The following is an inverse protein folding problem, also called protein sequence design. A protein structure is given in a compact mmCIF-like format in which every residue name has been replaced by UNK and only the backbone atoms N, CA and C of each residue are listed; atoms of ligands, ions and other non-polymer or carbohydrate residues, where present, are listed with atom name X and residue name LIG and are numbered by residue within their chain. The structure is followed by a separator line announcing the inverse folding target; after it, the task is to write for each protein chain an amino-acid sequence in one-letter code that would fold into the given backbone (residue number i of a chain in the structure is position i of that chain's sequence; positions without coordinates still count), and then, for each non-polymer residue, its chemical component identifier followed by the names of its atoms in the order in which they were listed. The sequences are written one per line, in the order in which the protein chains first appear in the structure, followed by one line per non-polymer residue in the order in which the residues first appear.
data_IF_103161346424
#
_entry.id   IF_103161346424
#
_cell.length_a   1.000
_cell.length_b   1.000
_cell.length_c   1.000
_cell.angle_alpha   90.00
_cell.angle_beta   90.00
_cell.angle_gamma   90.00
#
_symmetry.space_group_name_H-M   'P 1'
#
loop_
_entity.id
_entity.type
_entity.pdbx_description
1 polymer ?
#
# COMPACT_ATOMS: atom_id res chain seq x y z
N UNK A 1 14.29 6.31 22.81
CA UNK A 1 13.02 6.31 22.02
C UNK A 1 12.43 7.83 22.10
N UNK A 2 12.12 7.90 21.13
CA UNK A 2 11.41 9.33 20.85
C UNK A 2 10.43 9.20 21.66
N UNK A 3 10.05 10.60 21.85
CA UNK A 3 8.20 10.82 22.38
C UNK A 3 8.12 11.06 21.40
N UNK A 4 6.43 10.67 21.31
CA UNK A 4 5.50 10.85 20.39
C UNK A 4 5.12 12.04 19.71
N UNK A 5 5.33 13.18 20.43
CA UNK A 5 5.89 14.25 19.91
C UNK A 5 6.76 14.46 19.11
N UNK A 6 8.16 14.21 19.24
CA UNK A 6 9.24 14.26 18.33
C UNK A 6 9.11 13.17 17.46
N UNK A 7 8.28 12.41 17.52
CA UNK A 7 7.70 11.05 16.01
C UNK A 7 6.89 12.06 15.09
N UNK A 8 6.11 12.60 15.57
CA UNK A 8 5.54 13.49 14.44
C UNK A 8 6.01 15.00 14.17
N UNK A 9 6.59 15.37 14.40
CA UNK A 9 7.63 16.98 14.55
C UNK A 9 8.58 16.19 13.37
N UNK A 10 9.19 15.00 13.40
CA UNK A 10 10.28 14.36 12.21
C UNK A 10 9.66 14.21 11.00
N UNK A 11 8.20 13.32 11.44
CA UNK A 11 7.49 12.59 10.03
C UNK A 11 6.51 14.36 9.35
N UNK A 12 6.31 15.30 10.32
CA UNK A 12 5.83 16.55 9.15
C UNK A 12 6.81 16.72 9.02
N UNK A 13 8.60 17.29 8.88
CA UNK A 13 9.26 17.37 8.17
C UNK A 13 9.51 16.89 7.28
N UNK A 14 9.61 15.62 7.26
CA UNK A 14 9.59 14.73 6.25
C UNK A 14 8.56 14.95 4.72
N UNK A 15 7.51 15.01 5.32
CA UNK A 15 6.54 15.18 4.53
C UNK A 15 6.56 16.78 3.70
N UNK A 16 6.79 17.33 4.18
CA UNK A 16 7.58 18.98 3.39
C UNK A 16 8.62 18.34 2.13
N UNK A 17 9.61 17.83 2.79
CA UNK A 17 10.63 17.50 1.68
C UNK A 17 9.50 16.55 0.62
N UNK A 18 8.50 15.70 0.82
CA UNK A 18 8.13 14.78 0.13
C UNK A 18 6.96 16.02 -1.18
N UNK A 19 6.79 16.19 -0.33
CA UNK A 19 5.27 17.34 -1.54
C UNK A 19 6.08 18.47 -2.33
N UNK A 20 7.50 19.04 -1.87
CA UNK A 20 7.91 19.48 -2.62
C UNK A 20 8.88 18.38 -3.77
N UNK A 21 9.07 17.31 -3.46
CA UNK A 21 9.84 16.42 -4.60
C UNK A 21 9.51 16.96 -6.23
N UNK A 22 10.27 16.38 -7.14
CA UNK A 22 9.71 16.73 -8.53
C UNK A 22 8.84 15.32 -8.55
N UNK A 23 8.03 15.75 -9.58
CA UNK A 23 7.44 14.34 -9.96
C UNK A 23 7.40 13.42 -10.44
N UNK A 24 8.48 13.24 -11.46
CA UNK A 24 9.38 12.39 -11.80
C UNK A 24 9.90 11.46 -10.44
N UNK A 25 10.23 11.67 -9.55
CA UNK A 25 11.28 11.19 -8.70
C UNK A 25 9.78 10.14 -7.76
N UNK A 26 9.19 11.40 -7.48
CA UNK A 26 8.34 10.53 -6.29
C UNK A 26 7.25 9.86 -7.50
N UNK A 27 7.07 9.96 -8.42
CA UNK A 27 6.07 8.78 -9.40
C UNK A 27 6.80 7.71 -9.67
N UNK A 28 8.95 7.47 -9.66
CA UNK A 28 9.20 6.41 -10.03
C UNK A 28 9.21 5.52 -7.96
N UNK A 29 9.02 6.47 -7.32
CA UNK A 29 9.54 5.76 -5.98
C UNK A 29 8.04 4.93 -5.82
N UNK A 30 6.95 5.84 -6.15
CA UNK A 30 5.62 5.44 -6.09
C UNK A 30 5.34 4.07 -6.95
N UNK A 31 6.37 3.49 -8.04
CA UNK A 31 5.73 2.91 -8.52
C UNK A 31 6.74 1.44 -7.80
N UNK A 32 8.12 1.82 -7.62
CA UNK A 32 8.37 0.91 -6.59
C UNK A 32 7.81 0.60 -5.49
N UNK A 33 6.47 1.43 -4.66
CA UNK A 33 6.14 0.67 -3.30
C UNK A 33 4.70 -0.08 -3.72
N UNK A 34 4.38 0.14 -4.81
CA UNK A 34 2.97 -0.13 -5.96
C UNK A 34 3.87 -1.91 -6.12
N UNK A 35 4.97 -1.97 -6.49
CA UNK A 35 5.23 -3.37 -6.81
C UNK A 35 5.65 -3.61 -5.58
N UNK A 36 6.16 -3.76 -4.22
CA UNK A 36 6.16 -4.32 -2.93
C UNK A 36 4.76 -4.38 -2.61
N UNK A 37 3.87 -3.49 -1.88
CA UNK A 37 2.61 -4.24 -1.57
C UNK A 37 1.93 -4.87 -2.57
N UNK A 38 2.22 -5.48 -4.02
CA UNK A 38 1.71 -6.20 -5.05
C UNK A 38 2.77 -7.49 -4.95
N UNK A 39 3.76 -7.67 -3.91
CA UNK A 39 4.43 -8.53 -3.76
C UNK A 39 3.52 -9.18 -2.46
N UNK A 40 3.60 -8.15 -1.12
CA UNK A 40 2.86 -8.61 -0.20
C UNK A 40 1.51 -9.35 -0.76
N UNK A 41 0.46 -9.06 -1.14
CA UNK A 41 -0.48 -9.49 -1.76
C UNK A 41 -0.23 -10.81 -2.63
N UNK A 42 0.96 -10.98 -3.74
CA UNK A 42 1.06 -12.35 -4.05
C UNK A 42 1.83 -13.22 -3.50
N UNK A 43 2.70 -12.91 -2.36
CA UNK A 43 2.81 -14.08 -1.12
C UNK A 43 1.55 -14.46 -0.49
N UNK A 44 0.83 -13.36 0.50
CA UNK A 44 -0.33 -13.76 1.13
C UNK A 44 -1.56 -14.68 0.32
N UNK A 45 -1.89 -14.38 -0.88
CA UNK A 45 -2.25 -15.31 -1.71
C UNK A 45 -1.30 -16.57 -2.18
N UNK A 46 -0.34 -16.84 -1.84
CA UNK A 46 0.11 -18.29 -2.21
C UNK A 46 0.32 -18.80 -1.16
N UNK A 47 0.64 -18.18 0.07
CA UNK A 47 0.39 -18.85 1.68
C UNK A 47 -0.23 -19.36 1.89
N UNK A 48 -1.88 -18.53 1.12
CA UNK A 48 -3.40 -18.86 2.20
C UNK A 48 -4.15 -19.81 0.96
N UNK A 49 -4.10 -20.08 0.19
CA UNK A 49 -4.94 -20.48 -1.30
C UNK A 49 -5.23 -21.74 -1.15
N UNK A 50 -4.73 -22.64 -0.61
CA UNK A 50 -5.17 -23.79 -0.32
C UNK A 50 -5.37 -24.40 1.11
N UNK A 51 -5.73 -23.25 2.02
CA UNK A 51 -6.19 -24.01 3.36
C UNK A 51 -7.31 -23.46 3.78
N UNK A 52 -7.88 -24.81 3.84
CA UNK A 52 -9.61 -24.97 3.92
C UNK A 52 -10.32 -24.19 4.99
N UNK A 53 -9.20 -24.32 6.18
CA UNK A 53 -9.86 -22.93 7.06
C UNK A 53 -9.59 -22.09 7.19
N UNK A 54 -11.19 -21.29 6.73
CA UNK A 54 -10.95 -19.71 6.17
C UNK A 54 -10.61 -18.44 7.83
N UNK A 55 -10.67 -19.05 8.59
CA UNK A 55 -9.84 -18.37 9.64
C UNK A 55 -8.20 -18.75 9.59
N UNK A 56 -7.89 -19.78 9.67
CA UNK A 56 -6.10 -19.98 9.42
C UNK A 56 -5.75 -19.55 8.20
N UNK A 57 -6.44 -19.37 7.24
CA UNK A 57 -6.35 -18.33 6.06
C UNK A 57 -5.92 -17.38 5.94
N UNK A 58 -6.80 -16.71 6.54
CA UNK A 58 -7.11 -15.41 7.02
C UNK A 58 -5.59 -15.21 8.00
N UNK A 59 -5.12 -15.64 8.77
CA UNK A 59 -4.50 -15.33 9.72
C UNK A 59 -3.16 -15.48 9.37
N UNK A 60 -2.86 -16.36 8.32
CA UNK A 60 -1.58 -16.41 7.52
C UNK A 60 -1.44 -15.55 6.54
N UNK A 61 -2.91 -15.28 5.57
CA UNK A 61 -3.10 -14.02 4.63
C UNK A 61 -2.15 -12.52 5.78
N UNK A 62 -2.87 -12.63 6.67
CA UNK A 62 -2.50 -11.44 7.22
C UNK A 62 -1.20 -11.42 8.17
N UNK A 63 -0.57 -12.26 8.37
CA UNK A 63 1.33 -12.23 8.87
C UNK A 63 2.22 -12.17 7.27
N UNK A 64 1.86 -12.62 6.10
CA UNK A 64 2.51 -12.95 5.34
C UNK A 64 2.23 -10.98 4.05
N UNK A 65 1.23 -10.74 4.60
CA UNK A 65 0.46 -9.51 3.60
C UNK A 65 1.47 -8.20 3.87
N UNK A 66 1.74 -8.24 5.50
CA UNK A 66 2.76 -6.79 6.02
C UNK A 66 3.90 -7.03 5.49
N UNK A 67 4.72 -7.81 4.87
CA UNK A 67 5.94 -7.75 3.81
C UNK A 67 6.01 -6.35 3.29
N UNK A 68 4.73 -6.46 2.48
CA UNK A 68 5.06 -5.43 1.55
C UNK A 68 5.30 -3.88 2.27
N UNK A 69 4.29 -3.43 3.13
CA UNK A 69 4.47 -2.55 4.03
C UNK A 69 5.96 -2.13 4.42
N UNK A 70 6.29 -3.49 5.01
CA UNK A 70 7.94 -3.37 5.73
C UNK A 70 8.94 -3.28 4.74
N UNK A 71 8.80 -3.59 3.22
CA UNK A 71 9.61 -3.26 2.15
C UNK A 71 9.38 -1.25 2.11
N UNK A 72 8.33 -1.02 1.72
CA UNK A 72 7.70 0.10 1.38
C UNK A 72 8.92 1.02 2.61
N UNK A 73 8.20 0.92 3.51
CA UNK A 73 8.78 1.58 4.54
C UNK A 73 10.35 2.11 4.99
N UNK A 74 10.79 0.85 4.58
CA UNK A 74 12.23 0.37 4.76
C UNK A 74 13.32 1.03 3.28
N UNK A 75 12.50 1.13 2.33
CA UNK A 75 13.64 1.73 1.08
C UNK A 75 13.19 2.89 0.91
N UNK A 76 11.81 3.74 1.71
CA UNK A 76 11.50 5.00 1.78
C UNK A 76 10.91 5.44 0.25
N UNK A 77 10.34 4.26 -0.42
CA UNK A 77 8.81 4.46 -1.66
C UNK A 77 8.06 4.71 -0.90
N UNK A 78 7.23 5.76 -1.69
CA UNK A 78 6.10 6.29 -1.55
C UNK A 78 4.74 5.74 -1.90
N UNK A 79 3.86 5.40 -0.62
CA UNK A 79 2.87 4.81 -0.74
C UNK A 79 1.79 5.76 -0.34
N UNK A 80 0.45 5.54 -1.18
CA UNK A 80 -0.82 6.73 -1.19
C UNK A 80 -1.12 6.53 0.16
N UNK A 81 -1.63 5.73 0.56
CA UNK A 81 -2.03 5.10 2.40
C UNK A 81 -0.98 5.99 3.37
N UNK A 82 0.34 5.90 3.14
CA UNK A 82 1.03 6.68 4.45
C UNK A 82 1.22 7.83 3.96
N UNK A 83 1.28 8.13 2.76
CA UNK A 83 1.65 9.74 2.21
C UNK A 83 0.27 10.98 2.31
N UNK A 84 -1.12 10.04 2.98
CA UNK A 84 -2.40 10.99 3.75
C UNK A 84 -1.69 11.14 4.46
N UNK A 85 -0.85 10.95 5.40
CA UNK A 85 -0.42 11.49 6.80
C UNK A 85 -0.04 12.94 6.62
N UNK A 86 0.65 13.26 4.99
CA UNK A 86 0.84 14.51 4.74
C UNK A 86 0.31 15.86 5.23
N UNK A 87 -1.24 15.70 5.58
CA UNK A 87 -2.23 16.11 5.75
C UNK A 87 -1.46 16.91 6.91
N UNK A 88 -1.43 16.59 7.96
CA UNK A 88 -0.35 17.34 9.21
C UNK A 88 0.32 18.16 8.91
N UNK A 89 1.04 18.01 7.93
CA UNK A 89 1.83 19.53 7.10
C UNK A 89 1.11 20.53 6.86
N UNK A 90 -0.09 20.19 5.72
CA UNK A 90 -0.97 21.14 5.67
C UNK A 90 -1.57 22.08 6.75
N UNK A 91 -1.79 21.15 7.84
CA UNK A 91 -2.82 21.98 8.78
C UNK A 91 -1.89 22.84 9.59
N UNK A 92 -0.75 22.13 9.74
CA UNK A 92 1.10 23.31 9.91
C UNK A 92 1.23 24.18 9.49
N UNK A 93 0.40 24.39 8.12
CA UNK A 93 0.52 25.62 6.90
C UNK A 93 2.31 25.51 6.62
N UNK A 94 2.89 24.05 6.54
CA UNK A 94 3.91 24.25 6.08
C UNK A 94 4.17 24.01 4.17
N UNK A 95 2.52 23.82 4.03
CA UNK A 95 2.89 24.07 2.93
C UNK A 95 1.09 23.49 2.13
N UNK A 96 0.90 23.95 1.15
CA UNK A 96 -0.80 24.19 0.41
C UNK A 96 -1.18 22.69 0.25
N UNK A 97 -2.52 22.84 0.44
CA UNK A 97 -3.67 21.97 0.40
C UNK A 97 -3.70 21.38 -1.09
N UNK A 98 -3.22 22.39 -2.64
CA UNK A 98 -2.87 21.59 -3.82
C UNK A 98 -1.49 21.18 -3.93
N UNK A 99 -0.56 21.08 -3.45
CA UNK A 99 0.76 20.66 -3.44
C UNK A 99 0.65 19.30 -2.59
N UNK A 100 -0.27 19.21 -1.61
CA UNK A 100 -0.99 17.69 -1.59
C UNK A 100 -1.46 17.04 -2.11
N UNK A 101 -2.35 17.44 -2.71
CA UNK A 101 -3.40 16.90 -3.83
C UNK A 101 -2.53 16.76 -5.25
N UNK A 102 -2.18 17.21 -5.33
CA UNK A 102 -0.80 17.10 -6.34
C UNK A 102 -0.14 16.15 -6.48
N UNK A 103 0.33 15.96 -5.04
CA UNK A 103 1.66 14.60 -4.90
C UNK A 103 0.78 13.41 -4.38
N UNK A 104 -0.25 13.70 -4.02
CA UNK A 104 -0.84 12.15 -3.86
C UNK A 104 -1.73 11.64 -5.15
N UNK A 105 -2.34 12.87 -5.98
CA UNK A 105 -2.86 12.20 -7.21
C UNK A 105 -1.31 11.16 -8.29
N UNK A 106 0.02 12.27 -8.05
CA UNK A 106 1.25 11.25 -8.69
C UNK A 106 1.28 10.12 -7.71
N UNK A 107 1.29 10.06 -6.35
CA UNK A 107 1.50 8.80 -6.06
C UNK A 107 0.47 7.41 -6.36
N UNK A 108 -0.70 7.84 -6.49
CA UNK A 108 -1.68 6.97 -6.47
C UNK A 108 -1.53 6.35 -8.22
N UNK A 109 -1.23 7.02 -8.61
CA UNK A 109 -1.02 6.81 -10.59
C UNK A 109 0.06 5.41 -10.36
N UNK A 110 1.36 6.42 -9.48
CA UNK A 110 2.24 5.20 -9.56
C UNK A 110 2.10 3.89 -9.05
N UNK A 111 1.56 3.80 -7.80
CA UNK A 111 1.27 2.55 -7.02
C UNK A 111 0.35 2.10 -7.95
N UNK A 112 -0.37 2.40 -8.28
CA UNK A 112 -1.43 1.44 -9.66
C UNK A 112 -0.21 1.06 -10.92
N UNK A 113 0.37 1.78 -11.40
CA UNK A 113 1.40 1.30 -12.19
C UNK A 113 1.89 0.48 -11.83
N UNK A 114 3.09 0.52 -10.92
CA UNK A 114 3.83 -0.47 -9.74
C UNK A 114 3.14 -1.77 -10.06
N UNK A 115 1.69 -1.80 -9.08
CA UNK A 115 1.34 -3.06 -9.10
C UNK A 115 0.37 -4.04 -10.35
N UNK A 116 0.31 -2.77 -10.96
CA UNK A 116 -0.32 -3.50 -12.66
C UNK A 116 0.98 -4.46 -13.23
N UNK A 117 2.14 -3.71 -13.28
CA UNK A 117 4.02 -4.25 -13.60
C UNK A 117 4.02 -5.80 -13.04
N UNK A 118 3.83 -5.67 -11.88
CA UNK A 118 4.07 -6.63 -10.86
C UNK A 118 3.08 -7.98 -11.65
N UNK A 119 1.88 -7.49 -11.00
CA UNK A 119 0.56 -8.63 -11.55
C UNK A 119 1.20 -8.91 -12.97
N UNK A 120 1.28 -8.13 -14.23
CA UNK A 120 1.64 -8.59 -15.56
C UNK A 120 3.05 -9.86 -15.57
N UNK A 121 3.78 -9.18 -14.16
CA UNK A 121 5.51 -10.28 -14.47
C UNK A 121 4.62 -11.59 -13.70
N UNK A 122 4.04 -11.67 -12.74
CA UNK A 122 3.51 -12.91 -11.95
C UNK A 122 2.72 -13.60 -12.98
N UNK A 123 1.80 -13.20 -13.88
CA UNK A 123 1.13 -13.88 -14.90
C UNK A 123 1.71 -14.45 -15.55
N UNK A 124 3.18 -13.77 -16.59
CA UNK A 124 4.06 -14.56 -17.30
C UNK A 124 4.76 -15.44 -16.94
N UNK A 125 5.07 -15.36 -15.65
CA UNK A 125 6.12 -16.45 -14.86
C UNK A 125 5.35 -17.64 -14.91
N UNK A 126 3.70 -17.95 -15.35
CA UNK A 126 3.45 -18.86 -14.90
C UNK A 126 3.04 -19.18 -13.18
N UNK A 127 3.37 -18.14 -12.05
CA UNK A 127 2.82 -18.49 -11.04
C UNK A 127 1.27 -18.56 -10.45
N UNK A 128 0.56 -18.07 -11.03
CA UNK A 128 -0.80 -18.63 -11.46
C UNK A 128 -1.22 -19.89 -11.79
N UNK A 129 -0.67 -20.97 -12.24
CA UNK A 129 -0.66 -22.08 -12.33
C UNK A 129 -0.39 -22.78 -11.08
N UNK A 130 0.28 -22.38 -10.58
CA UNK A 130 0.73 -23.19 -9.32
C UNK A 130 -0.70 -23.98 -8.18
N UNK A 131 -0.03 -25.00 -8.19
CA UNK A 131 -1.19 -25.95 -7.41
C UNK A 131 -2.28 -26.45 -8.14
N UNK A 132 -2.20 -26.47 -9.24
CA UNK A 132 -2.76 -27.03 -10.66
C UNK A 132 -3.99 -25.93 -11.42
N UNK A 133 -3.49 -24.37 -10.88
CA UNK A 133 -4.50 -23.25 -11.15
C UNK A 133 -5.17 -23.00 -10.28
N UNK A 134 -5.32 -23.76 -8.54
CA UNK A 134 -6.03 -23.29 -7.84
C UNK A 134 -5.55 -22.28 -7.09
N UNK A 135 -4.26 -21.51 -7.44
CA UNK A 135 -4.05 -20.09 -6.86
C UNK A 135 -4.08 -19.11 -7.70
N UNK A 136 -4.69 -18.66 -9.26
CA UNK A 136 -5.03 -17.89 -9.81
C UNK A 136 -6.46 -18.59 -9.89
N UNK A 137 -7.25 -19.07 -9.70
CA UNK A 137 -8.77 -19.56 -8.91
C UNK A 137 -9.34 -18.54 -7.95
N UNK A 138 -8.03 -18.60 -6.65
CA UNK A 138 -7.92 -18.00 -5.25
C UNK A 138 -7.57 -16.84 -5.54
N UNK A 139 -6.62 -16.26 -6.20
CA UNK A 139 -6.17 -14.64 -6.59
C UNK A 139 -7.74 -14.03 -7.48
N UNK A 140 -8.16 -14.06 -8.46
CA UNK A 140 -9.15 -14.01 -9.65
C UNK A 140 -10.76 -13.97 -8.44
N UNK A 141 -10.63 -14.90 -7.13
CA UNK A 141 -12.13 -14.76 -6.75
C UNK A 141 -11.86 -13.67 -5.20
N UNK A 142 -10.55 -13.25 -4.79
CA UNK A 142 -10.03 -12.08 -3.86
C UNK A 142 -10.55 -11.11 -4.70
N UNK A 143 -9.86 -10.60 -6.02
CA UNK A 143 -9.90 -9.85 -6.98
C UNK A 143 -11.40 -9.34 -7.54
N UNK A 144 -12.29 -10.23 -7.68
CA UNK A 144 -13.70 -9.96 -7.65
C UNK A 144 -14.81 -9.56 -6.49
N UNK A 145 -14.23 -10.50 -5.36
CA UNK A 145 -14.58 -9.47 -4.00
C UNK A 145 -14.68 -8.15 -3.54
N UNK A 146 -13.22 -7.74 -4.15
CA UNK A 146 -12.96 -5.71 -4.33
C UNK A 146 -14.07 -5.43 -5.20
N UNK A 147 -13.99 -6.34 -6.91
CA UNK A 147 -14.53 -5.47 -7.91
C UNK A 147 -16.32 -5.20 -6.84
N UNK A 148 -16.82 -6.20 -7.03
CA UNK A 148 -18.25 -6.01 -6.02
C UNK A 148 -18.55 -5.29 -5.50
N UNK A 149 -18.00 -4.10 -4.04
CA UNK A 149 -18.04 -3.91 -3.89
C UNK A 149 -18.82 -2.70 -4.13
N UNK A 150 -20.40 -2.21 -3.50
CA UNK A 150 -20.75 -1.09 -3.80
C UNK A 150 -20.06 0.42 -3.38
N UNK A 151 -19.98 1.28 -3.84
CA UNK A 151 -19.26 2.30 -3.57
C UNK A 151 -19.00 2.45 -1.78
N UNK A 152 -20.32 2.87 -1.11
CA UNK A 152 -20.32 3.09 0.41
C UNK A 152 -19.28 2.27 1.24
N UNK A 153 -19.50 0.90 1.13
CA UNK A 153 -19.13 -0.50 1.89
C UNK A 153 -17.68 -0.71 0.97
N UNK A 154 -17.01 -0.19 -0.18
CA UNK A 154 -15.57 0.11 -0.66
C UNK A 154 -15.38 1.79 -0.18
N UNK A 155 -15.77 2.45 0.52
CA UNK A 155 -15.09 4.18 1.05
C UNK A 155 -14.93 3.59 2.53
N UNK A 156 -16.04 2.93 2.60
CA UNK A 156 -15.81 2.67 4.14
C UNK A 156 -15.04 1.79 4.60
N UNK A 157 -14.76 0.87 3.87
CA UNK A 157 -13.38 -0.29 4.03
C UNK A 157 -11.87 0.19 3.65
N UNK A 158 -11.92 1.63 2.66
CA UNK A 158 -11.16 2.31 2.48
C UNK A 158 -10.45 2.88 3.67
N UNK A 159 -11.37 3.73 4.20
CA UNK A 159 -11.31 4.66 5.30
C UNK A 159 -10.29 3.85 6.60
N UNK A 160 -10.96 2.64 6.91
CA UNK A 160 -10.52 1.91 7.92
C UNK A 160 -9.12 1.49 7.45
N UNK A 161 -9.14 0.88 6.25
CA UNK A 161 -7.69 0.28 5.95
C UNK A 161 -6.62 1.48 5.62
N UNK A 162 -7.10 2.91 5.53
CA UNK A 162 -6.02 3.84 5.49
C UNK A 162 -5.49 4.32 6.83
N UNK A 163 -6.78 4.26 7.83
CA UNK A 163 -6.16 4.32 9.31
C UNK A 163 -5.14 3.38 9.90
N UNK A 164 -5.78 2.21 9.61
CA UNK A 164 -4.29 0.95 10.14
C UNK A 164 -3.15 1.05 10.00
N UNK A 165 -3.03 1.52 7.73
CA UNK A 165 -2.01 1.49 7.76
C UNK A 165 -1.36 3.04 7.96
N UNK A 166 -1.67 3.97 8.27
CA UNK A 166 -1.53 5.21 8.98
C UNK A 166 -0.83 5.27 9.98
N UNK A 167 -1.66 4.71 10.88
CA UNK A 167 -1.11 4.25 11.85
C UNK A 167 0.39 3.06 12.22
N UNK A 168 0.24 2.21 11.32
CA UNK A 168 1.70 1.59 11.35
C UNK A 168 2.60 2.58 11.06
N UNK A 169 2.59 3.62 9.81
CA UNK A 169 3.78 4.29 9.51
C UNK A 169 3.90 4.67 10.40
N UNK A 170 3.44 5.71 11.20
CA UNK A 170 3.70 6.18 12.47
C UNK A 170 4.26 5.71 13.52
N UNK A 171 3.89 4.41 13.94
CA UNK A 171 4.77 3.49 14.89
C UNK A 171 5.97 2.97 14.08
N UNK A 172 6.13 3.02 12.75
CA UNK A 172 7.26 3.00 12.31
C UNK A 172 8.20 3.70 12.12
N UNK A 173 8.26 5.17 12.34
CA UNK A 173 8.62 6.62 12.39
C UNK A 173 9.17 7.00 14.13
#
# INVERSE_FOLDING_TARGET
MLSMKEAIENYVEGCVGKVDCPAYKLFMKAILAGMMIAFGAAGSSVAAHDIANVGIARLVAGVVFPMGLMMVVMTGAELFTGDCLAIMATVQKKHTALKLIRMLIVVYLGNLLGSLMLTCIDYVSGQYNYSSGILGAYTIKVALGKCNLDFTTALASGILCNILVCAAVMLAA
#
